data_IF_523162655782
#
_entry.id   IF_523162655782
#
_cell.length_a   1.000
_cell.length_b   1.000
_cell.length_c   1.000
_cell.angle_alpha   90.00
_cell.angle_beta   90.00
_cell.angle_gamma   90.00
#
_symmetry.space_group_name_H-M   'P 1'
#
loop_
_entity.id
_entity.type
_entity.pdbx_description
1 polymer ?
#
# COMPACT_ATOMS: atom_id res chain seq x y z
N UNK A 1 -0.04 7.24 -52.06
CA UNK A 1 -1.38 6.72 -51.13
C UNK A 1 -1.22 6.33 -49.64
N UNK A 2 -0.44 5.75 -49.16
CA UNK A 2 -0.16 5.70 -47.66
C UNK A 2 0.25 6.66 -46.85
N UNK A 3 0.80 7.94 -46.93
CA UNK A 3 1.08 9.21 -46.44
C UNK A 3 -0.35 10.31 -46.28
N UNK A 4 -0.86 9.75 -47.30
CA UNK A 4 -2.59 10.98 -47.38
C UNK A 4 -3.16 10.51 -46.36
N UNK A 5 -3.46 9.52 -46.06
CA UNK A 5 -4.25 8.11 -45.32
C UNK A 5 -4.34 8.91 -43.73
N UNK A 6 -2.16 8.66 -43.83
CA UNK A 6 -2.08 9.26 -42.04
C UNK A 6 -2.45 11.01 -41.83
N UNK A 7 -2.04 11.41 -42.88
CA UNK A 7 -2.73 13.21 -42.84
C UNK A 7 -3.60 13.59 -42.39
N UNK A 8 -4.81 12.43 -43.11
CA UNK A 8 -6.16 12.57 -42.97
C UNK A 8 -6.37 12.28 -41.52
N UNK A 9 -6.12 11.01 -40.91
CA UNK A 9 -6.09 10.56 -39.74
C UNK A 9 -5.43 11.68 -38.82
N UNK A 10 -4.48 12.03 -38.63
CA UNK A 10 -3.92 13.52 -37.71
C UNK A 10 -4.76 14.52 -37.42
N UNK A 11 -5.64 14.96 -38.91
CA UNK A 11 -5.96 16.23 -38.88
C UNK A 11 -7.27 15.71 -38.24
N UNK A 12 -8.07 14.43 -38.29
CA UNK A 12 -9.70 14.22 -37.88
C UNK A 12 -9.43 13.83 -36.27
N UNK A 13 -7.99 13.60 -36.13
CA UNK A 13 -7.66 13.41 -34.69
C UNK A 13 -7.77 14.94 -33.78
N UNK A 14 -7.10 15.73 -34.26
CA UNK A 14 -6.78 17.19 -34.10
C UNK A 14 -7.80 17.91 -33.85
N UNK A 15 -9.09 17.80 -35.15
CA UNK A 15 -10.01 18.39 -35.06
C UNK A 15 -11.48 18.48 -33.69
N UNK A 16 -10.84 16.92 -33.43
CA UNK A 16 -12.00 16.27 -32.11
C UNK A 16 -11.78 17.22 -30.51
N UNK A 17 -10.45 17.35 -30.63
CA UNK A 17 -10.43 17.74 -29.51
C UNK A 17 -10.14 19.06 -28.40
N UNK A 18 -11.25 20.19 -29.26
CA UNK A 18 -11.81 20.73 -28.12
C UNK A 18 -13.09 21.04 -28.01
N UNK A 19 -14.24 19.89 -27.80
CA UNK A 19 -15.40 19.53 -27.61
C UNK A 19 -15.64 19.07 -26.38
N UNK A 20 -14.47 18.67 -25.70
CA UNK A 20 -14.12 17.81 -24.38
C UNK A 20 -13.58 18.22 -23.26
N UNK A 21 -13.37 19.93 -23.79
CA UNK A 21 -12.60 20.93 -22.34
C UNK A 21 -13.58 21.43 -21.99
N UNK A 22 -14.62 22.10 -22.48
CA UNK A 22 -15.84 22.59 -21.83
C UNK A 22 -17.40 22.41 -21.34
N UNK A 23 -17.42 20.44 -21.10
CA UNK A 23 -18.43 20.16 -20.43
C UNK A 23 -18.45 19.98 -19.09
N UNK A 24 -18.12 20.89 -18.70
CA UNK A 24 -18.84 20.41 -16.87
C UNK A 24 -19.88 19.77 -17.31
N UNK A 25 -20.16 18.75 -16.92
CA UNK A 25 -21.56 17.94 -17.20
C UNK A 25 -22.97 18.71 -16.42
N UNK A 26 -23.52 18.98 -16.98
CA UNK A 26 -24.81 19.69 -16.60
C UNK A 26 -25.45 19.54 -15.05
N UNK A 27 -25.45 18.37 -14.77
CA UNK A 27 -25.24 17.12 -13.34
C UNK A 27 -24.43 17.90 -12.04
N UNK A 28 -23.60 18.69 -12.35
CA UNK A 28 -22.74 18.93 -11.48
C UNK A 28 -22.96 20.27 -11.69
N UNK A 29 -24.14 20.85 -12.63
CA UNK A 29 -24.78 22.69 -11.95
C UNK A 29 -26.15 22.68 -11.30
N UNK A 30 -27.02 21.33 -11.49
CA UNK A 30 -28.39 21.17 -10.83
C UNK A 30 -28.71 20.72 -9.85
N UNK A 31 -27.79 20.68 -8.90
CA UNK A 31 -27.94 20.02 -7.21
C UNK A 31 -27.98 21.64 -6.56
N UNK A 32 -28.99 22.40 -6.12
CA UNK A 32 -29.05 23.24 -5.23
C UNK A 32 -29.23 23.06 -4.14
N UNK A 33 -29.30 21.22 -3.93
CA UNK A 33 -28.65 20.89 -2.37
C UNK A 33 -27.64 20.92 -1.39
N UNK A 34 -26.79 21.90 -2.11
CA UNK A 34 -25.29 22.17 -1.32
C UNK A 34 -25.64 22.92 -0.19
N UNK A 35 -26.86 23.56 0.26
CA UNK A 35 -27.01 24.13 1.97
C UNK A 35 -27.10 23.09 2.52
N UNK A 36 -25.90 22.62 3.52
CA UNK A 36 -25.41 21.50 4.69
C UNK A 36 -26.52 22.26 5.58
N UNK A 37 -27.33 21.01 6.15
CA UNK A 37 -28.47 21.36 6.61
C UNK A 37 -28.18 21.73 8.54
N UNK A 38 -26.68 22.01 8.55
CA UNK A 38 -26.60 22.61 9.89
C UNK A 38 -26.73 21.96 11.26
N UNK A 39 -26.87 22.62 12.24
CA UNK A 39 -27.58 21.73 13.30
C UNK A 39 -29.03 21.15 13.16
N UNK A 40 -29.87 21.34 12.39
CA UNK A 40 -31.15 20.93 12.32
C UNK A 40 -30.71 19.11 11.62
N UNK A 41 -29.50 18.60 11.05
CA UNK A 41 -29.26 17.55 10.66
C UNK A 41 -28.64 16.45 11.91
N UNK A 42 -29.08 17.19 12.99
CA UNK A 42 -29.21 16.11 13.97
C UNK A 42 -30.11 15.67 14.54
N UNK A 43 -31.50 16.06 13.85
CA UNK A 43 -32.58 15.80 14.58
C UNK A 43 -33.27 14.49 13.22
N UNK A 44 -32.30 14.34 12.28
CA UNK A 44 -32.51 13.09 11.72
C UNK A 44 -32.20 11.90 12.31
N UNK A 45 -32.90 11.65 13.23
CA UNK A 45 -32.20 10.28 13.92
C UNK A 45 -31.98 8.73 13.20
N UNK A 46 -32.59 8.43 12.10
CA UNK A 46 -33.00 7.95 10.94
C UNK A 46 -31.20 7.50 10.44
N UNK A 47 -31.26 8.96 9.92
CA UNK A 47 -29.69 9.30 8.98
C UNK A 47 -28.76 8.86 10.29
N UNK A 48 -28.97 9.82 10.89
CA UNK A 48 -27.33 9.33 11.97
C UNK A 48 -27.64 7.70 12.52
N UNK A 49 -28.43 7.01 13.07
CA UNK A 49 -28.32 5.71 13.26
C UNK A 49 -27.22 4.97 11.96
N UNK A 50 -28.24 4.92 10.79
CA UNK A 50 -27.38 4.20 9.45
C UNK A 50 -26.20 4.78 9.26
N UNK A 51 -25.65 6.21 9.23
CA UNK A 51 -24.52 6.54 9.14
C UNK A 51 -23.29 5.95 10.42
N UNK A 52 -24.14 5.75 11.82
CA UNK A 52 -22.79 5.16 12.82
C UNK A 52 -22.90 3.55 12.59
N UNK A 53 -24.19 2.94 12.19
CA UNK A 53 -23.93 1.08 11.49
C UNK A 53 -23.09 1.19 10.65
N UNK A 54 -23.10 2.34 9.55
CA UNK A 54 -22.01 2.21 8.60
C UNK A 54 -20.59 2.44 8.82
N UNK A 55 -20.40 3.28 9.89
CA UNK A 55 -19.00 3.61 10.44
C UNK A 55 -18.84 2.21 10.84
N UNK A 56 -19.61 1.96 11.95
CA UNK A 56 -18.85 0.77 12.83
C UNK A 56 -18.55 -0.51 11.49
N UNK A 57 -19.52 -0.78 10.71
CA UNK A 57 -19.20 -1.52 9.58
C UNK A 57 -17.97 -1.24 8.67
N UNK A 58 -17.63 -0.17 8.52
CA UNK A 58 -16.12 0.15 7.73
C UNK A 58 -14.93 0.05 9.09
N UNK A 59 -15.17 0.35 10.41
CA UNK A 59 -14.50 0.29 11.26
C UNK A 59 -13.86 -1.81 11.64
N UNK A 60 -14.76 -2.75 11.46
CA UNK A 60 -14.91 -3.48 11.64
C UNK A 60 -14.51 -3.96 10.64
N UNK A 61 -14.72 -4.55 9.28
CA UNK A 61 -14.31 -5.02 8.24
C UNK A 61 -12.45 -3.77 7.80
N UNK A 62 -12.40 -2.79 7.98
CA UNK A 62 -10.70 -2.21 7.92
C UNK A 62 -9.85 -3.26 9.19
N UNK A 63 -10.78 -3.40 10.57
CA UNK A 63 -9.41 -4.24 11.24
C UNK A 63 -9.65 -5.55 11.17
N UNK A 64 -10.67 -6.46 10.40
CA UNK A 64 -9.84 -7.83 9.55
C UNK A 64 -9.22 -7.75 8.70
N UNK A 65 -9.10 -6.88 7.97
CA UNK A 65 -7.86 -6.06 7.13
C UNK A 65 -6.78 -5.87 8.15
N UNK A 66 -6.89 -5.20 9.13
CA UNK A 66 -5.70 -4.89 9.61
C UNK A 66 -5.12 -5.41 10.74
N UNK A 67 -5.81 -6.46 11.27
CA UNK A 67 -5.46 -7.15 12.07
C UNK A 67 -4.96 -9.20 11.61
N UNK A 68 -5.08 -8.56 9.83
CA UNK A 68 -4.44 -10.22 9.19
C UNK A 68 -3.23 -10.59 9.78
N UNK A 69 -3.19 -12.13 10.21
CA UNK A 69 -2.05 -13.20 11.04
C UNK A 69 -1.08 -12.46 10.23
N UNK A 70 -0.51 -12.64 9.45
CA UNK A 70 0.38 -12.32 8.23
C UNK A 70 1.46 -11.46 9.39
N UNK A 71 0.52 -10.01 9.33
CA UNK A 71 0.91 -8.83 9.76
C UNK A 71 1.93 -8.60 10.64
N UNK A 72 1.33 -9.47 11.76
CA UNK A 72 2.37 -9.43 12.86
C UNK A 72 4.04 -10.81 12.65
N UNK A 73 3.85 -11.39 11.43
CA UNK A 73 4.65 -12.21 11.52
C UNK A 73 5.99 -11.17 10.60
N UNK A 74 5.73 -10.24 10.11
CA UNK A 74 6.60 -9.46 9.14
C UNK A 74 6.89 -7.91 9.60
N UNK A 75 5.93 -8.03 10.52
CA UNK A 75 6.05 -6.20 11.40
C UNK A 75 7.18 -5.90 12.26
N UNK A 76 8.22 -5.56 11.25
CA UNK A 76 10.17 -5.44 11.67
C UNK A 76 9.79 -3.59 12.38
N UNK A 77 9.20 -3.20 11.02
CA UNK A 77 9.66 -1.46 11.33
C UNK A 77 8.25 -1.16 12.34
N UNK A 78 8.74 0.48 12.73
CA UNK A 78 8.05 0.95 13.21
C UNK A 78 6.57 1.32 12.64
N UNK A 79 6.95 1.62 11.43
CA UNK A 79 5.95 2.33 10.21
C UNK A 79 4.75 1.24 10.28
N UNK A 80 5.22 -0.43 10.43
CA UNK A 80 4.43 -1.62 9.84
C UNK A 80 3.34 -1.60 11.29
N UNK A 81 3.91 -1.71 12.36
CA UNK A 81 3.50 -1.39 14.16
C UNK A 81 2.49 -0.85 14.10
N UNK A 82 2.32 0.49 13.13
CA UNK A 82 1.60 1.57 13.30
C UNK A 82 0.68 1.41 12.12
N UNK A 83 0.92 0.61 11.04
CA UNK A 83 0.00 0.23 9.88
C UNK A 83 -1.26 -0.07 10.46
N UNK A 84 -1.80 -1.10 11.17
CA UNK A 84 -3.41 -0.77 11.39
C UNK A 84 -4.19 -0.13 11.95
N UNK A 85 -3.46 0.73 12.59
CA UNK A 85 -4.12 1.80 13.43
C UNK A 85 -4.44 3.09 11.61
N UNK A 86 -3.44 3.11 11.08
CA UNK A 86 -3.79 4.10 9.53
C UNK A 86 -5.31 3.61 8.96
N UNK A 87 -4.79 1.67 8.83
CA UNK A 87 -5.54 0.99 8.14
C UNK A 87 -7.39 1.23 8.20
N UNK A 88 -7.39 1.36 9.52
CA UNK A 88 -8.65 1.47 10.08
C UNK A 88 -9.06 2.93 10.05
N UNK A 89 -8.48 3.99 10.09
CA UNK A 89 -8.73 5.45 10.12
C UNK A 89 -9.15 5.38 8.31
N UNK A 90 -8.32 4.80 7.54
CA UNK A 90 -8.52 4.96 6.04
C UNK A 90 -9.96 4.38 5.80
N UNK A 91 -10.20 3.27 6.46
CA UNK A 91 -11.50 2.88 6.44
C UNK A 91 -12.79 3.62 6.71
N UNK A 92 -12.54 4.32 7.79
CA UNK A 92 -13.68 5.39 8.17
C UNK A 92 -13.78 6.80 7.34
N UNK A 93 -12.32 7.31 6.94
CA UNK A 93 -12.27 8.14 5.65
C UNK A 93 -13.26 8.17 4.69
N UNK A 94 -12.93 6.85 3.92
CA UNK A 94 -13.58 5.58 3.04
C UNK A 94 -14.95 6.18 3.29
N UNK A 95 -15.62 5.30 4.15
CA UNK A 95 -17.02 5.61 4.61
C UNK A 95 -17.16 6.81 4.37
N UNK A 96 -17.08 7.76 5.23
CA UNK A 96 -17.34 8.91 5.44
C UNK A 96 -17.57 9.94 4.02
N UNK A 97 -16.48 9.66 3.11
CA UNK A 97 -16.50 10.30 2.09
C UNK A 97 -17.74 9.39 1.25
N UNK A 98 -18.08 8.14 0.89
CA UNK A 98 -19.13 7.43 0.54
C UNK A 98 -20.48 8.24 1.24
N UNK A 99 -20.77 8.23 2.52
CA UNK A 99 -22.14 8.90 3.42
C UNK A 99 -22.38 10.53 2.49
N UNK A 100 -21.46 10.86 2.14
CA UNK A 100 -21.82 12.44 1.95
C UNK A 100 -21.68 12.53 0.48
N UNK A 101 -21.01 11.60 -0.25
CA UNK A 101 -21.30 11.48 -1.78
C UNK A 101 -22.67 10.92 -1.79
N UNK A 102 -23.43 10.08 -1.27
CA UNK A 102 -24.46 10.00 -1.30
C UNK A 102 -25.47 10.66 -0.84
N UNK A 103 -25.57 11.74 0.24
CA UNK A 103 -26.29 12.78 0.88
C UNK A 103 -26.23 14.20 -0.35
N UNK A 104 -24.82 14.43 -0.23
CA UNK A 104 -24.53 15.73 -0.87
C UNK A 104 -24.18 15.51 -2.36
N UNK A 105 -24.28 14.57 -3.06
CA UNK A 105 -24.05 14.22 -4.34
C UNK A 105 -22.10 14.17 -5.05
N UNK A 106 -21.82 14.18 -6.21
CA UNK A 106 -20.65 14.01 -6.79
C UNK A 106 -20.19 14.98 -6.72
N UNK A 107 -20.65 16.18 -6.18
CA UNK A 107 -19.54 17.67 -6.52
C UNK A 107 -18.72 17.18 -5.16
N UNK A 108 -19.02 16.67 -4.04
CA UNK A 108 -18.60 16.35 -2.55
C UNK A 108 -17.40 15.46 -3.13
N UNK A 109 -17.55 14.38 -3.85
CA UNK A 109 -16.80 13.54 -4.03
C UNK A 109 -15.28 14.23 -4.57
N UNK A 110 -15.88 14.99 -6.32
CA UNK A 110 -14.58 15.81 -6.47
C UNK A 110 -13.77 16.38 -5.79
N UNK A 111 -14.37 17.23 -4.99
CA UNK A 111 -13.32 17.84 -3.77
C UNK A 111 -12.95 17.19 -3.41
N UNK A 112 -13.52 16.06 -2.40
CA UNK A 112 -12.64 15.60 -1.27
C UNK A 112 -11.34 14.81 -2.04
N UNK A 113 -11.91 13.89 -3.49
CA UNK A 113 -10.89 13.59 -4.45
C UNK A 113 -9.64 14.55 -4.31
N UNK A 114 -10.24 15.22 -5.15
CA UNK A 114 -9.01 16.49 -5.42
C UNK A 114 -8.26 16.70 -4.21
N UNK A 115 -8.74 16.75 -2.78
CA UNK A 115 -7.60 17.17 -1.96
C UNK A 115 -6.94 15.95 -1.42
N UNK A 116 -7.12 14.81 -1.90
CA UNK A 116 -6.72 13.58 -1.55
C UNK A 116 -5.50 12.99 -2.73
N UNK A 117 -5.78 13.66 -3.96
CA UNK A 117 -5.03 13.67 -4.87
C UNK A 117 -3.55 14.33 -4.73
N UNK A 118 -3.86 16.04 -4.00
CA UNK A 118 -2.48 16.79 -3.51
C UNK A 118 -2.06 16.41 -2.00
N UNK A 119 -2.73 15.37 -1.40
CA UNK A 119 -1.94 15.02 -0.52
C UNK A 119 -1.00 14.06 -0.76
N UNK A 120 -1.63 12.84 -1.62
CA UNK A 120 -0.27 12.32 -2.31
C UNK A 120 0.86 12.74 -3.05
N UNK A 121 0.61 13.80 -3.72
CA UNK A 121 1.71 14.04 -4.21
C UNK A 121 2.71 14.97 -3.55
N UNK A 122 2.24 15.45 -1.90
CA UNK A 122 3.66 15.82 -1.16
C UNK A 122 3.79 14.50 -0.55
N UNK A 123 3.17 13.78 -0.32
CA UNK A 123 3.90 12.27 0.55
C UNK A 123 4.91 11.26 0.17
N UNK A 124 5.91 11.42 0.68
CA UNK A 124 6.66 10.31 -0.42
C UNK A 124 5.99 8.93 0.38
N UNK A 125 5.76 8.38 -0.31
CA UNK A 125 5.37 6.67 0.33
C UNK A 125 6.74 6.25 -0.02
N UNK A 126 6.80 5.14 1.19
CA UNK A 126 8.18 4.86 1.32
C UNK A 126 7.81 2.91 0.90
N UNK A 127 7.33 2.74 0.78
CA UNK A 127 6.48 0.89 0.64
C UNK A 127 5.18 0.70 -0.19
N UNK A 128 5.36 0.38 -1.88
CA UNK A 128 4.46 0.42 -2.26
C UNK A 128 3.14 -0.85 -2.00
N UNK A 129 3.30 -1.73 -1.23
CA UNK A 129 3.04 -2.78 -0.06
C UNK A 129 2.11 -2.03 0.17
N UNK A 130 2.69 -1.42 1.14
CA UNK A 130 1.57 -0.74 2.29
C UNK A 130 0.36 0.67 1.55
N UNK A 131 1.31 0.61 0.84
CA UNK A 131 0.07 1.95 0.15
C UNK A 131 -1.38 0.98 -0.79
N UNK A 132 -0.90 0.05 -1.20
CA UNK A 132 -2.26 -0.87 -1.72
C UNK A 132 -2.67 -1.10 -1.02
N UNK A 133 -2.68 -1.83 0.41
CA UNK A 133 -3.18 -2.39 1.39
C UNK A 133 -4.33 -0.61 1.89
N UNK A 134 -3.51 0.39 2.33
CA UNK A 134 -4.41 1.30 2.65
C UNK A 134 -5.42 1.77 1.22
N UNK A 135 -5.13 1.72 0.20
CA UNK A 135 -5.73 2.12 -0.95
C UNK A 135 -6.88 1.33 -0.91
N UNK A 136 -6.56 -0.19 -0.79
CA UNK A 136 -8.23 -1.49 -0.75
C UNK A 136 -8.98 -1.29 0.18
N UNK A 137 -8.08 -0.66 2.09
CA UNK A 137 -8.76 -0.58 3.06
C UNK A 137 -9.86 0.40 2.67
N UNK A 138 -9.52 1.36 2.17
CA UNK A 138 -10.21 3.05 2.15
C UNK A 138 -11.56 2.54 0.75
N UNK A 139 -11.14 1.82 0.00
CA UNK A 139 -12.47 1.34 -1.04
C UNK A 139 -13.40 0.46 -0.29
N UNK A 140 -12.74 -0.36 0.22
CA UNK A 140 -13.94 -0.81 1.34
C UNK A 140 -14.84 -0.38 2.33
N UNK A 141 -14.18 0.94 2.93
CA UNK A 141 -14.96 1.95 3.66
C UNK A 141 -15.92 2.62 3.11
N UNK A 142 -15.38 3.12 1.33
CA UNK A 142 -15.99 3.78 0.74
C UNK A 142 -17.13 2.88 0.26
N UNK A 143 -17.33 1.62 0.10
CA UNK A 143 -18.40 0.35 -0.17
C UNK A 143 -19.33 0.77 0.75
N UNK A 144 -18.97 0.81 2.17
CA UNK A 144 -19.47 0.44 3.47
C UNK A 144 -20.79 2.16 3.15
N UNK A 145 -19.69 3.14 2.84
CA UNK A 145 -20.68 4.50 2.71
C UNK A 145 -21.35 4.72 1.51
N UNK A 146 -21.34 3.98 0.25
CA UNK A 146 -22.35 4.23 -0.40
C UNK A 146 -23.51 3.19 -0.54
N UNK A 147 -23.87 2.69 0.49
CA UNK A 147 -24.96 2.18 1.05
C UNK A 147 -24.53 0.45 0.00
N UNK A 148 -23.26 0.33 0.09
CA UNK A 148 -23.34 -1.25 -0.88
C UNK A 148 -22.44 -2.24 -0.09
N UNK A 149 -23.21 -2.54 1.37
CA UNK A 149 -22.49 -3.39 2.36
C UNK A 149 -22.62 -4.91 2.26
N UNK A 150 -23.06 -5.34 0.96
CA UNK A 150 -22.92 -6.58 0.76
C UNK A 150 -21.21 -6.53 -0.42
N UNK A 151 -21.16 -5.48 -1.25
CA UNK A 151 -19.72 -4.88 -1.78
C UNK A 151 -18.85 -5.44 -1.01
N UNK A 152 -18.82 -4.60 0.40
CA UNK A 152 -17.79 -4.17 1.21
C UNK A 152 -17.32 -5.74 1.86
N UNK A 153 -18.15 -6.53 2.04
CA UNK A 153 -18.06 -7.78 2.69
C UNK A 153 -17.08 -8.66 1.53
N UNK A 154 -18.08 -8.38 0.60
CA UNK A 154 -17.25 -9.24 -0.53
C UNK A 154 -15.81 -8.96 -0.89
N UNK A 155 -15.53 -7.89 -1.41
CA UNK A 155 -14.36 -7.13 -1.34
C UNK A 155 -13.32 -7.50 -0.40
N UNK A 156 -13.72 -6.95 0.64
CA UNK A 156 -12.88 -7.91 2.24
C UNK A 156 -12.45 -8.98 2.15
N UNK A 157 -13.56 -9.87 2.36
CA UNK A 157 -12.96 -11.61 2.09
C UNK A 157 -12.04 -11.86 1.07
N UNK A 158 -12.25 -11.13 -0.16
CA UNK A 158 -11.30 -11.33 -1.63
C UNK A 158 -9.99 -10.55 -1.23
N UNK A 159 -9.81 -9.56 -0.58
CA UNK A 159 -8.74 -9.42 0.16
C UNK A 159 -7.92 -9.63 0.86
N UNK A 160 -8.95 -10.20 2.09
CA UNK A 160 -7.81 -11.19 3.02
C UNK A 160 -7.42 -12.24 2.59
N UNK A 161 -7.85 -13.13 1.57
CA UNK A 161 -7.41 -13.88 0.71
C UNK A 161 -6.62 -13.74 -0.25
N UNK A 162 -6.64 -12.50 -0.70
CA UNK A 162 -5.34 -11.72 -1.51
C UNK A 162 -4.61 -11.89 -0.67
N UNK A 163 -4.37 -10.91 0.40
CA UNK A 163 -3.27 -10.76 1.22
C UNK A 163 -2.69 -11.91 1.93
N UNK A 164 -3.20 -12.73 2.17
CA UNK A 164 -2.30 -14.16 2.84
C UNK A 164 -1.80 -14.76 1.40
N UNK A 165 -2.47 -15.26 0.20
CA UNK A 165 -1.30 -15.30 -0.95
C UNK A 165 -0.44 -14.76 -0.85
N UNK A 166 -0.57 -12.99 -1.52
CA UNK A 166 0.52 -12.63 -1.49
C UNK A 166 1.67 -12.06 -0.77
N UNK A 167 1.41 -12.15 0.76
CA UNK A 167 2.76 -12.06 2.03
C UNK A 167 2.94 -13.42 2.09
N UNK A 168 2.55 -14.64 1.28
CA UNK A 168 3.67 -15.98 1.41
C UNK A 168 4.94 -15.55 0.57
N UNK A 169 5.33 -14.66 0.29
CA UNK A 169 6.70 -14.72 0.27
C UNK A 169 7.41 -13.58 0.43
N UNK A 170 7.90 -13.65 1.84
CA UNK A 170 8.61 -12.05 2.21
C UNK A 170 10.22 -12.45 1.63
N UNK A 171 10.68 -11.51 1.06
CA UNK A 171 11.92 -11.28 0.76
C UNK A 171 12.64 -10.26 1.30
N UNK A 172 13.81 -11.12 2.12
CA UNK A 172 14.91 -10.05 3.19
C UNK A 172 15.53 -9.58 2.63
N UNK A 173 16.34 -8.71 2.53
CA UNK A 173 17.42 -7.67 2.19
C UNK A 173 18.55 -7.40 3.37
N UNK A 174 19.53 -7.98 3.01
CA UNK A 174 20.73 -7.58 3.98
C UNK A 174 22.01 -6.84 3.07
N UNK A 175 22.45 -5.72 3.40
CA UNK A 175 23.47 -5.11 3.09
C UNK A 175 25.15 -5.03 4.30
N UNK A 176 25.31 -6.02 4.14
CA UNK A 176 26.80 -6.14 4.66
C UNK A 176 27.83 -4.93 4.66
N UNK A 177 28.28 -4.02 5.34
CA UNK A 177 28.92 -2.98 4.99
C UNK A 177 30.24 -3.36 6.26
N UNK A 178 31.51 -2.57 5.76
CA UNK A 178 32.84 -2.43 6.59
C UNK A 178 33.51 -3.53 6.26
N UNK A 179 33.28 -4.17 4.94
CA UNK A 179 33.59 -5.63 4.64
C UNK A 179 35.62 -5.37 4.41
N UNK A 180 36.24 -6.18 4.79
CA UNK A 180 38.00 -5.57 4.17
C UNK A 180 38.13 -5.88 2.95
N UNK A 181 38.44 -4.75 2.36
CA UNK A 181 38.50 -4.05 0.98
C UNK A 181 39.63 -5.56 -0.08
N UNK A 182 39.98 -6.16 0.78
CA UNK A 182 40.88 -7.58 0.11
C UNK A 182 40.13 -8.82 0.54
N UNK A 183 39.10 -8.96 0.88
CA UNK A 183 38.64 -9.65 0.90
C UNK A 183 36.91 -10.17 0.93
N UNK A 184 36.34 -9.00 0.31
CA UNK A 184 34.81 -8.59 0.13
C UNK A 184 34.50 -10.33 -0.77
N UNK A 185 34.77 -10.59 -1.35
CA UNK A 185 34.47 -12.00 -2.05
C UNK A 185 34.75 -13.02 -1.20
N UNK A 186 35.55 -13.33 -0.31
CA UNK A 186 35.71 -14.41 0.43
C UNK A 186 34.66 -14.56 1.59
N UNK A 187 34.02 -13.29 1.81
CA UNK A 187 33.36 -12.63 2.92
C UNK A 187 31.99 -12.56 2.51
N UNK A 188 31.93 -12.69 1.04
CA UNK A 188 30.51 -12.61 0.07
C UNK A 188 29.85 -14.08 0.04
N UNK A 189 31.15 -15.01 0.17
CA UNK A 189 30.81 -16.27 -0.10
C UNK A 189 30.80 -17.28 1.08
N UNK A 190 31.30 -16.45 2.52
CA UNK A 190 30.72 -17.45 3.78
C UNK A 190 29.34 -16.82 4.21
N UNK A 191 28.95 -15.42 4.01
CA UNK A 191 27.41 -15.24 3.92
C UNK A 191 26.66 -15.90 3.41
N UNK A 192 27.10 -15.94 2.36
CA UNK A 192 26.49 -16.90 0.77
C UNK A 192 25.74 -18.60 1.38
N UNK A 193 27.22 -19.26 1.71
CA UNK A 193 26.91 -20.49 2.13
C UNK A 193 26.53 -20.72 3.66
N UNK A 194 26.77 -19.84 4.71
CA UNK A 194 25.15 -20.22 5.76
C UNK A 194 23.95 -19.59 5.25
N UNK A 195 23.37 -18.57 4.41
CA UNK A 195 22.46 -18.78 4.13
C UNK A 195 21.50 -19.63 3.40
N UNK A 196 22.67 -20.28 2.40
CA UNK A 196 21.93 -21.63 1.81
C UNK A 196 21.97 -22.90 2.69
N UNK A 197 22.35 -22.74 3.90
CA UNK A 197 22.51 -23.37 4.89
C UNK A 197 21.29 -24.06 5.93
N UNK A 198 20.50 -22.65 5.72
CA UNK A 198 19.44 -22.02 6.72
C UNK A 198 18.62 -21.99 5.51
N UNK A 199 18.17 -22.73 4.88
CA UNK A 199 17.25 -22.40 3.80
C UNK A 199 16.64 -21.23 3.29
N UNK A 200 17.17 -20.72 2.83
CA UNK A 200 16.87 -18.87 2.40
C UNK A 200 17.51 -19.21 1.34
N UNK A 201 16.80 -18.94 0.45
CA UNK A 201 16.58 -18.92 -1.60
C UNK A 201 17.32 -17.59 -1.58
N UNK A 202 18.19 -17.13 -2.05
CA UNK A 202 18.55 -15.94 -2.52
C UNK A 202 18.49 -15.77 -3.97
N UNK A 203 17.34 -14.42 -4.06
CA UNK A 203 17.25 -14.11 -5.07
C UNK A 203 18.07 -13.64 -6.02
N UNK A 204 18.78 -12.64 -5.19
CA UNK A 204 19.70 -11.11 -5.91
C UNK A 204 21.02 -10.94 -5.20
N UNK A 205 22.00 -10.56 -5.56
CA UNK A 205 23.42 -10.92 -4.65
C UNK A 205 24.00 -9.93 -5.78
N UNK A 206 24.47 -8.67 -5.06
CA UNK A 206 25.31 -7.72 -5.80
C UNK A 206 26.91 -7.18 -4.78
N UNK A 207 27.63 -7.41 -5.52
CA UNK A 207 29.63 -7.21 -4.92
C UNK A 207 29.55 -5.83 -5.09
N UNK A 208 29.90 -4.96 -4.29
CA UNK A 208 30.18 -3.70 -4.60
C UNK A 208 31.30 -3.69 -3.34
N UNK A 209 32.81 -3.89 -4.71
CA UNK A 209 34.45 -4.00 -3.60
C UNK A 209 34.58 -2.84 -3.72
N UNK A 210 34.56 -1.92 -4.82
CA UNK A 210 34.73 -0.47 -4.21
C UNK A 210 34.12 0.24 -2.94
N UNK A 211 32.70 0.05 -2.78
CA UNK A 211 31.88 0.10 -1.76
C UNK A 211 32.78 -0.37 -0.25
N UNK A 212 33.25 -1.35 -0.46
CA UNK A 212 33.17 -2.76 0.57
C UNK A 212 31.87 -2.85 1.10
N UNK A 213 30.84 -3.41 0.54
CA UNK A 213 29.58 -3.70 0.67
C UNK A 213 29.26 -4.76 -0.09
N UNK A 214 28.23 -5.81 0.31
CA UNK A 214 27.75 -6.57 -0.03
C UNK A 214 25.94 -7.13 0.09
N UNK A 215 25.26 -7.08 -1.09
CA UNK A 215 24.12 -6.96 -0.45
C UNK A 215 23.50 -7.90 -1.29
N UNK A 216 22.80 -9.25 -0.21
CA UNK A 216 22.01 -10.10 -0.62
C UNK A 216 20.47 -9.26 -0.32
N UNK A 217 19.67 -10.16 -1.58
CA UNK A 217 18.00 -10.22 -1.53
C UNK A 217 18.11 -11.59 -1.24
N UNK A 218 17.18 -12.47 -0.43
CA UNK A 218 16.93 -13.75 -0.21
C UNK A 218 15.69 -13.87 0.10
N UNK A 219 14.92 -15.29 0.17
CA UNK A 219 13.84 -15.28 0.27
C UNK A 219 13.74 -16.45 1.47
N UNK A 220 13.14 -16.57 2.88
CA UNK A 220 13.33 -17.27 4.28
C UNK A 220 12.70 -18.08 4.46
N UNK A 221 12.32 -18.77 4.44
CA UNK A 221 11.82 -20.30 4.66
C UNK A 221 10.75 -19.81 6.37
N UNK A 222 9.50 -19.88 6.47
CA UNK A 222 8.77 -19.27 7.32
C UNK A 222 9.24 -19.53 9.12
N UNK A 223 10.48 -20.57 9.02
CA UNK A 223 10.71 -20.69 10.28
C UNK A 223 11.94 -19.56 11.06
N UNK A 224 12.92 -19.20 9.69
CA UNK A 224 13.44 -18.24 10.81
C UNK A 224 13.84 -16.97 10.91
N UNK A 225 13.52 -16.43 12.31
CA UNK A 225 13.39 -15.17 12.67
C UNK A 225 14.63 -13.92 12.53
N UNK A 226 14.40 -13.00 12.58
CA UNK A 226 15.29 -11.82 12.27
C UNK A 226 16.42 -12.05 13.58
N UNK A 227 16.48 -12.26 14.35
CA UNK A 227 17.00 -12.65 15.42
C UNK A 227 17.83 -13.67 15.67
N UNK A 228 17.12 -15.14 15.27
CA UNK A 228 18.55 -15.85 15.21
C UNK A 228 19.01 -16.21 13.84
N UNK A 229 18.93 -14.99 12.71
CA UNK A 229 19.55 -14.66 11.56
C UNK A 229 20.79 -14.13 11.94
N UNK A 230 19.97 -12.59 12.74
CA UNK A 230 21.28 -11.84 13.26
C UNK A 230 22.28 -12.47 14.06
N UNK A 231 22.00 -13.42 15.56
CA UNK A 231 22.50 -13.80 16.02
C UNK A 231 23.92 -15.08 15.23
N UNK A 232 22.82 -15.64 13.98
CA UNK A 232 23.68 -16.68 13.76
C UNK A 232 25.05 -16.03 12.62
N UNK A 233 24.65 -15.00 12.16
CA UNK A 233 25.74 -14.38 11.19
C UNK A 233 26.71 -13.48 12.21
N UNK A 234 26.12 -13.28 13.66
CA UNK A 234 27.71 -12.82 14.06
C UNK A 234 27.94 -13.49 14.89
N UNK A 235 27.46 -14.87 15.18
CA UNK A 235 28.82 -15.60 16.23
C UNK A 235 29.11 -17.32 15.21
N UNK A 236 28.59 -17.11 13.89
CA UNK A 236 29.14 -18.16 12.97
C UNK A 236 30.44 -17.42 11.74
N UNK A 237 30.34 -16.30 11.76
CA UNK A 237 31.53 -15.37 10.86
C UNK A 237 32.45 -15.38 11.50
N UNK A 238 33.72 -15.79 10.97
CA UNK A 238 34.80 -15.39 11.68
C UNK A 238 35.76 -13.89 11.53
N UNK A 239 35.78 -13.40 12.40
CA UNK A 239 36.01 -12.03 13.28
C UNK A 239 36.57 -11.87 11.96
N UNK A 240 37.58 -12.12 11.29
CA UNK A 240 38.51 -11.61 10.09
C UNK A 240 37.67 -10.98 8.58
N UNK A 241 36.35 -11.48 8.66
CA UNK A 241 35.96 -11.12 7.48
C UNK A 241 34.18 -10.40 7.93
N UNK A 242 33.94 -10.19 9.19
CA UNK A 242 32.74 -9.76 9.76
C UNK A 242 32.41 -8.32 9.66
N UNK A 243 31.60 -7.39 9.32
CA UNK A 243 30.91 -6.69 8.66
C UNK A 243 29.86 -5.89 9.46
N UNK A 244 29.33 -4.67 9.15
CA UNK A 244 28.25 -4.12 10.11
C UNK A 244 27.45 -4.76 9.43
N UNK A 245 26.06 -5.61 9.63
CA UNK A 245 25.01 -5.86 9.21
C UNK A 245 23.99 -5.48 9.15
N UNK A 246 23.27 -4.10 7.94
CA UNK A 246 22.54 -3.27 8.06
C UNK A 246 21.49 -4.28 7.06
N UNK A 247 19.87 -4.17 7.84
CA UNK A 247 18.90 -5.18 7.53
C UNK A 247 17.97 -4.02 6.73
N UNK A 248 17.31 -4.36 5.88
CA UNK A 248 16.10 -3.83 5.11
C UNK A 248 15.11 -4.98 4.82
N UNK A 249 14.09 -4.30 4.80
CA UNK A 249 12.66 -5.66 5.20
C UNK A 249 12.07 -5.04 3.85
N UNK A 250 11.42 -5.71 2.60
CA UNK A 250 10.61 -4.98 1.67
C UNK A 250 9.08 -6.15 1.69
#
# INVERSE_FOLDING_TARGET
MKSVLIALATSVVLVAMPAWSQQVPEFLLRDPASMGEGWQGFTDVGFLVSATLTLLLAVILGAIIAYHPKHGQTADTLEEIEAPKVYIIYAVIGAMIGIMVVKYGLVVGFVLFGIGGLIRFRTSLRSASLTGRVIFTTLIGLSCGLDLPHVAVLATVFGYVLVYILDASVAYRIDIRALPSKRVAEAAAAYRALLEQEDCQIVREKKNPGKKRVMFIFRSSKHVTHHYLQDLLETQIDGSLKGSVNWEID
#
